data_IF_536112289242
#
_entry.id   IF_536112289242
#
_cell.length_a   1.000
_cell.length_b   1.000
_cell.length_c   1.000
_cell.angle_alpha   90.00
_cell.angle_beta   90.00
_cell.angle_gamma   90.00
#
_symmetry.space_group_name_H-M   'P 1'
#
loop_
_entity.id
_entity.type
_entity.pdbx_description
1 polymer ?
#
# COMPACT_ATOMS: atom_id res chain seq x y z
N UNK A 1 -12.19 -5.10 -16.34
CA UNK A 1 -12.60 -3.65 -15.74
C UNK A 1 -11.94 -2.33 -16.30
N UNK A 2 -12.20 -1.71 -17.16
CA UNK A 2 -11.45 -0.48 -17.59
C UNK A 2 -11.57 0.49 -16.62
N UNK A 3 -10.41 0.45 -15.66
CA UNK A 3 -10.05 1.50 -15.04
C UNK A 3 -9.64 2.77 -15.32
N UNK A 4 -9.95 4.08 -14.79
CA UNK A 4 -9.81 5.21 -15.11
C UNK A 4 -8.17 5.65 -14.61
N UNK A 5 -8.01 6.90 -15.42
CA UNK A 5 -6.46 7.54 -15.42
C UNK A 5 -6.30 7.89 -14.17
N UNK A 6 -6.94 7.91 -12.92
CA UNK A 6 -6.44 8.50 -11.92
C UNK A 6 -6.04 7.02 -10.79
N UNK A 7 -6.83 5.87 -10.88
CA UNK A 7 -6.91 4.34 -10.62
C UNK A 7 -5.08 3.92 -10.77
N UNK A 8 -5.12 3.96 -12.10
CA UNK A 8 -3.83 3.35 -12.73
C UNK A 8 -2.66 4.48 -12.59
N UNK A 9 -2.97 5.79 -12.00
CA UNK A 9 -1.42 6.45 -11.38
C UNK A 9 -1.68 6.18 -10.10
N UNK A 10 -2.63 5.90 -9.28
CA UNK A 10 -2.53 5.32 -7.81
C UNK A 10 -1.77 4.11 -7.99
N UNK A 11 -2.23 3.08 -8.52
CA UNK A 11 -1.62 1.87 -8.62
C UNK A 11 -0.17 2.27 -8.66
N UNK A 12 0.18 3.26 -9.65
CA UNK A 12 1.38 2.98 -10.13
C UNK A 12 2.66 3.65 -9.37
N UNK A 13 2.01 4.97 -8.37
CA UNK A 13 2.56 5.54 -7.12
C UNK A 13 2.96 4.34 -6.07
N UNK A 14 1.87 3.05 -5.91
CA UNK A 14 1.72 2.50 -5.13
C UNK A 14 2.68 1.39 -5.30
N UNK A 15 3.44 0.77 -6.65
CA UNK A 15 4.30 0.33 -7.12
C UNK A 15 5.62 0.87 -6.76
N UNK A 16 5.59 1.97 -7.32
CA UNK A 16 6.88 3.05 -7.09
C UNK A 16 7.32 2.67 -5.19
N UNK A 17 6.56 3.42 -4.20
CA UNK A 17 6.49 3.02 -3.14
C UNK A 17 6.98 1.37 -2.40
N UNK A 18 6.21 0.19 -3.25
CA UNK A 18 7.17 -0.82 -2.80
C UNK A 18 8.64 -0.89 -2.96
N UNK A 19 8.78 -0.56 -4.55
CA UNK A 19 9.89 -0.85 -4.95
C UNK A 19 11.18 0.36 -4.17
N UNK A 20 11.07 0.89 -4.13
CA UNK A 20 12.06 2.17 -3.08
C UNK A 20 11.98 2.31 -1.66
N UNK A 21 10.94 1.96 -1.34
CA UNK A 21 10.99 2.02 0.55
C UNK A 21 10.22 0.45 1.03
N UNK A 22 10.55 -0.59 0.09
CA UNK A 22 9.91 -1.63 0.71
C UNK A 22 10.81 -2.80 0.67
N UNK A 23 11.15 -3.02 -1.25
CA UNK A 23 12.02 -4.05 -1.36
C UNK A 23 13.44 -4.12 -0.88
N UNK A 24 14.31 -2.99 -0.77
CA UNK A 24 15.56 -3.06 -0.66
C UNK A 24 15.81 -3.10 1.12
N UNK A 25 14.44 -3.82 1.97
CA UNK A 25 14.52 -3.96 3.50
C UNK A 25 13.85 -5.10 3.92
N UNK A 26 12.90 -5.53 2.85
CA UNK A 26 12.25 -6.37 3.16
C UNK A 26 12.21 -7.76 3.85
N UNK A 27 13.45 -8.14 3.16
CA UNK A 27 13.84 -9.05 3.85
C UNK A 27 14.58 -10.05 4.97
N UNK A 28 14.98 -8.40 5.71
CA UNK A 28 15.91 -8.40 6.96
C UNK A 28 14.50 -8.40 7.86
N UNK A 29 13.43 -7.41 7.77
CA UNK A 29 12.30 -7.21 8.43
C UNK A 29 11.45 -8.33 8.85
N UNK A 30 11.96 -9.75 7.49
CA UNK A 30 10.82 -11.00 7.59
C UNK A 30 11.88 -11.32 8.55
N UNK A 31 13.42 -11.46 8.34
CA UNK A 31 14.60 -12.09 9.17
C UNK A 31 14.14 -11.85 10.61
N UNK A 32 13.81 -10.56 11.09
CA UNK A 32 13.87 -9.77 12.11
C UNK A 32 12.22 -9.96 13.10
N UNK A 33 11.32 -10.75 12.23
CA UNK A 33 9.90 -10.95 12.40
C UNK A 33 9.34 -9.75 12.37
N UNK A 34 9.99 -8.14 12.64
CA UNK A 34 9.35 -7.11 12.77
C UNK A 34 9.43 -6.05 11.80
N UNK A 35 8.66 -5.48 11.37
CA UNK A 35 7.89 -4.14 10.28
C UNK A 35 8.30 -3.10 10.56
N UNK A 36 9.34 -2.12 10.76
CA UNK A 36 9.66 -1.43 11.49
C UNK A 36 8.27 0.50 11.18
N UNK A 37 7.80 0.79 12.40
CA UNK A 37 6.85 1.96 12.46
C UNK A 37 7.14 2.80 11.92
N UNK A 38 8.23 3.61 11.11
CA UNK A 38 8.20 4.11 10.10
C UNK A 38 7.69 3.66 8.98
N UNK A 39 7.85 2.58 7.90
CA UNK A 39 7.02 2.19 7.35
C UNK A 39 5.75 2.74 7.50
N UNK A 40 4.87 2.43 8.11
CA UNK A 40 3.37 1.93 8.41
C UNK A 40 3.10 3.64 8.57
N UNK A 41 4.11 4.48 9.13
CA UNK A 41 3.76 6.15 9.03
C UNK A 41 3.82 6.47 7.49
N UNK A 42 4.69 6.21 7.02
CA UNK A 42 4.90 6.46 5.78
C UNK A 42 3.82 5.66 4.48
N UNK A 43 3.06 4.35 4.78
CA UNK A 43 2.00 4.52 4.18
C UNK A 43 0.87 5.27 4.28
N UNK A 44 0.64 5.36 5.51
CA UNK A 44 -0.36 6.47 5.88
C UNK A 44 -0.20 7.98 5.38
N UNK A 45 0.80 8.34 5.41
CA UNK A 45 1.40 9.95 5.22
C UNK A 45 0.87 9.53 3.43
N UNK A 46 1.09 8.79 3.00
CA UNK A 46 1.12 8.68 1.56
C UNK A 46 0.13 7.71 0.88
N UNK A 47 -1.50 8.16 1.76
CA UNK A 47 -2.46 7.46 1.48
C UNK A 47 -2.96 6.08 1.24
N UNK A 48 -2.29 5.27 1.59
CA UNK A 48 -2.10 3.89 1.17
C UNK A 48 -2.34 2.96 2.37
N UNK A 49 -3.16 3.71 3.09
CA UNK A 49 -3.95 2.95 4.63
C UNK A 49 -5.27 2.75 4.56
N UNK A 50 -6.21 2.13 4.84
CA UNK A 50 -7.85 2.77 5.30
C UNK A 50 -8.23 3.19 3.60
N UNK A 51 -7.99 3.57 2.52
CA UNK A 51 -8.27 4.45 1.59
C UNK A 51 -9.47 3.64 1.07
N UNK A 52 -10.70 3.26 1.47
CA UNK A 52 -11.90 2.97 1.42
C UNK A 52 -13.09 3.59 2.60
N UNK A 53 -12.18 3.97 4.08
CA UNK A 53 -12.88 4.95 4.79
C UNK A 53 -12.63 5.98 4.94
N UNK A 54 -14.15 5.96 4.83
CA UNK A 54 -14.89 7.37 4.97
C UNK A 54 -13.76 8.41 5.33
N UNK A 55 -14.12 9.84 4.65
CA UNK A 55 -13.14 11.22 5.63
C UNK A 55 -13.47 11.40 6.82
N UNK A 56 -14.74 10.82 7.19
CA UNK A 56 -15.35 11.54 8.88
C UNK A 56 -14.19 10.43 10.01
N UNK A 57 -13.66 9.47 9.70
CA UNK A 57 -12.69 8.79 10.34
C UNK A 57 -11.46 9.22 9.71
N UNK A 58 -11.06 10.10 8.90
CA UNK A 58 -9.57 10.04 7.93
C UNK A 58 -9.03 9.67 7.13
N UNK A 59 -10.04 8.15 6.44
CA UNK A 59 -9.74 8.00 5.23
C UNK A 59 -10.12 8.61 3.97
N UNK A 60 -9.98 8.08 2.86
CA UNK A 60 -10.64 8.81 0.99
C UNK A 60 -11.49 8.49 1.11
N UNK A 61 -12.40 7.61 1.76
CA UNK A 61 -13.42 7.65 1.05
C UNK A 61 -13.57 6.59 -0.51
N UNK A 62 -12.19 6.57 -1.22
CA UNK A 62 -12.12 5.76 -2.42
C UNK A 62 -12.72 4.46 -2.03
N UNK A 63 -13.33 4.20 -3.62
CA UNK A 63 -13.87 2.72 -3.93
C UNK A 63 -13.39 1.46 -3.34
N UNK A 64 -13.62 0.58 -3.14
CA UNK A 64 -13.52 -0.45 -2.47
C UNK A 64 -12.22 -1.17 -3.72
N UNK A 65 -11.89 -0.96 -5.02
CA UNK A 65 -11.27 -1.36 -5.49
C UNK A 65 -9.54 -0.78 -5.17
N UNK A 66 -9.95 0.16 -4.75
CA UNK A 66 -8.98 0.68 -4.53
C UNK A 66 -7.94 0.00 -3.42
N UNK A 67 -8.61 -0.58 -2.56
CA UNK A 67 -7.88 -1.28 -1.23
C UNK A 67 -7.62 -2.64 -1.88
N UNK A 68 -8.20 -3.34 -2.89
CA UNK A 68 -7.88 -4.53 -3.26
C UNK A 68 -6.87 -3.88 -3.97
N UNK A 69 -6.68 -3.60 -4.89
CA UNK A 69 -5.04 -3.03 -5.77
C UNK A 69 -4.28 -3.31 -4.85
N UNK A 70 -4.47 -2.15 -3.69
CA UNK A 70 -2.94 -2.07 -2.30
C UNK A 70 -2.85 -4.03 -2.73
N UNK A 71 -3.90 -4.92 -1.94
CA UNK A 71 -2.98 -5.76 -1.56
C UNK A 71 -2.78 -6.60 -2.45
N UNK A 72 -3.71 -6.53 -3.68
CA UNK A 72 -3.05 -7.66 -5.19
C UNK A 72 -1.53 -7.11 -5.45
N UNK A 73 -1.27 -5.69 -5.35
CA UNK A 73 0.22 -4.83 -5.86
C UNK A 73 1.12 -5.76 -4.96
N UNK A 74 0.57 -5.31 -3.32
CA UNK A 74 1.92 -6.15 -2.07
C UNK A 74 1.89 -7.59 -2.43
N UNK A 75 0.93 -8.48 -2.40
CA UNK A 75 0.75 -9.92 -2.69
C UNK A 75 1.85 -9.81 -4.32
N UNK A 76 2.11 -9.56 -5.05
CA UNK A 76 2.47 -9.46 -6.46
C UNK A 76 3.57 -9.21 -6.34
N UNK A 77 4.07 -8.32 -5.43
CA UNK A 77 5.80 -7.77 -5.49
C UNK A 77 6.29 -8.99 -4.45
N UNK A 78 5.46 -9.74 -3.59
CA UNK A 78 6.32 -11.24 -2.90
C UNK A 78 6.54 -10.23 -1.81
N UNK A 79 5.74 -9.44 -1.02
CA UNK A 79 5.30 -8.71 0.67
C UNK A 79 4.54 -8.95 1.05
N UNK A 80 3.86 -10.48 1.83
CA UNK A 80 2.64 -10.75 1.90
C UNK A 80 2.98 -10.29 3.43
N UNK A 81 3.53 -9.89 4.08
CA UNK A 81 3.40 -9.31 5.47
C UNK A 81 2.75 -7.99 5.59
N UNK A 82 3.28 -7.30 4.30
CA UNK A 82 2.20 -5.74 4.47
C UNK A 82 1.18 -5.82 4.19
N UNK A 83 0.68 -7.29 3.01
CA UNK A 83 -0.61 -7.13 2.51
C UNK A 83 -2.12 -7.11 4.02
N UNK A 84 -2.05 -5.67 4.05
CA UNK A 84 -3.41 -5.65 5.06
C UNK A 84 -4.57 -4.93 4.43
#
# INVERSE_FOLDING_TARGET
MQYDTEFELFRDNYRRFLKEQVAPYYEQWEQDGLIPRKLWNQLGENGFLCVDVPEEYGGYGAPIHYSLMLVQETAQAGFTSLAV
#
